data_IF_841743743784
#
_entry.id   IF_841743743784
#
_cell.length_a   1.000
_cell.length_b   1.000
_cell.length_c   1.000
_cell.angle_alpha   90.00
_cell.angle_beta   90.00
_cell.angle_gamma   90.00
#
_symmetry.space_group_name_H-M   'P 1'
#
loop_
_entity.id
_entity.type
_entity.pdbx_description
1 polymer ?
#
# COMPACT_ATOMS: atom_id res chain seq x y z
N UNK A 1 12.95 8.75 24.55
CA UNK A 1 11.30 8.93 23.69
C UNK A 1 10.92 8.14 22.52
N UNK A 2 10.16 7.10 22.26
CA UNK A 2 9.84 6.42 21.38
C UNK A 2 7.90 6.71 20.91
N UNK A 3 7.90 6.54 19.42
CA UNK A 3 6.86 7.13 19.10
C UNK A 3 5.82 5.50 18.79
N UNK A 4 5.00 5.01 19.13
CA UNK A 4 4.24 4.19 18.84
C UNK A 4 2.57 4.49 18.16
N UNK A 5 2.62 3.74 16.83
CA UNK A 5 1.61 3.54 15.97
C UNK A 5 0.70 1.95 15.95
N UNK A 6 -0.77 2.06 15.78
CA UNK A 6 -0.91 0.75 15.50
C UNK A 6 -1.43 0.65 13.91
N UNK A 7 -1.11 1.34 13.14
CA UNK A 7 -1.89 1.38 11.86
C UNK A 7 -3.64 2.04 11.47
N UNK A 8 -3.82 2.41 12.11
CA UNK A 8 -4.82 2.34 12.54
C UNK A 8 -5.50 4.30 12.90
N UNK A 9 -4.45 4.74 12.66
CA UNK A 9 -4.60 6.26 13.08
C UNK A 9 -3.88 6.42 14.48
N UNK A 10 -4.31 5.30 15.28
CA UNK A 10 -3.76 5.74 16.92
C UNK A 10 -2.08 5.99 17.10
N UNK A 11 -1.78 7.25 17.55
CA UNK A 11 -0.45 7.44 17.97
C UNK A 11 0.02 7.79 19.41
N UNK A 12 0.25 7.25 19.75
CA UNK A 12 1.47 7.74 21.35
C UNK A 12 2.75 7.54 21.73
N UNK A 13 3.09 8.69 22.52
CA UNK A 13 3.96 8.77 23.02
C UNK A 13 4.47 7.51 24.19
N UNK A 14 5.76 6.46 24.18
CA UNK A 14 6.35 6.11 24.85
C UNK A 14 7.28 6.41 25.52
N UNK A 15 7.99 5.60 26.44
CA UNK A 15 9.10 5.98 27.65
C UNK A 15 9.16 4.02 27.02
N UNK A 16 10.87 4.14 27.13
CA UNK A 16 11.13 2.80 27.43
C UNK A 16 11.76 2.56 28.76
N UNK A 17 10.92 1.32 29.10
CA UNK A 17 11.41 0.72 30.64
C UNK A 17 12.03 -0.13 31.08
N UNK A 18 12.11 -0.62 30.12
CA UNK A 18 12.89 -2.06 30.22
C UNK A 18 13.16 -2.42 29.16
N UNK A 19 14.56 -3.17 29.39
CA UNK A 19 14.94 -3.84 27.80
C UNK A 19 15.73 -4.90 28.71
N UNK A 20 15.13 -6.45 28.29
CA UNK A 20 15.95 -7.63 28.93
C UNK A 20 15.23 -8.93 28.09
N UNK A 21 15.92 -9.85 27.92
CA UNK A 21 15.80 -10.89 27.26
C UNK A 21 14.92 -11.36 26.53
N UNK A 22 13.58 -10.79 27.74
CA UNK A 22 12.24 -11.47 27.08
C UNK A 22 11.51 -10.28 26.44
N UNK A 23 12.48 -9.04 26.22
CA UNK A 23 12.06 -7.73 25.05
C UNK A 23 11.96 -6.99 25.94
N UNK A 24 11.08 -5.76 25.19
CA UNK A 24 11.15 -4.96 25.31
C UNK A 24 10.04 -4.38 25.95
N UNK A 25 9.95 -3.49 27.44
CA UNK A 25 8.69 -2.92 27.78
C UNK A 25 8.62 -1.48 27.18
N UNK A 26 7.71 -0.40 27.43
CA UNK A 26 6.53 0.39 27.11
C UNK A 26 6.20 1.45 27.82
N UNK A 27 5.77 1.99 27.87
CA UNK A 27 4.83 2.62 29.02
C UNK A 27 4.27 3.98 28.04
N UNK A 28 3.30 4.00 28.10
CA UNK A 28 2.87 5.12 27.17
C UNK A 28 2.81 6.23 28.40
N UNK A 29 3.51 7.70 27.45
CA UNK A 29 3.26 8.99 28.33
C UNK A 29 2.04 9.24 28.52
N UNK A 30 1.07 9.32 27.61
CA UNK A 30 0.02 10.30 27.38
C UNK A 30 -1.48 8.68 26.78
N UNK A 31 -2.15 9.49 26.35
CA UNK A 31 -3.81 8.49 26.01
C UNK A 31 -3.01 8.71 24.40
N UNK A 32 -3.59 7.78 24.13
CA UNK A 32 -3.29 7.85 22.46
C UNK A 32 -3.77 8.71 21.87
N UNK A 33 -3.12 9.18 20.64
CA UNK A 33 -4.29 10.61 19.66
C UNK A 33 -4.94 9.85 18.68
N UNK A 34 -5.81 10.25 17.69
CA UNK A 34 -6.06 9.54 17.28
C UNK A 34 -6.12 10.70 16.08
N UNK A 35 -5.15 10.60 14.69
CA UNK A 35 -5.10 11.78 13.82
C UNK A 35 -6.32 10.58 12.23
N UNK A 36 -6.58 11.46 11.69
CA UNK A 36 -7.91 11.31 10.65
C UNK A 36 -6.70 11.16 9.43
N UNK A 37 -7.08 10.27 8.82
CA UNK A 37 -6.63 10.18 7.50
C UNK A 37 -6.69 10.86 6.19
N UNK A 38 -5.77 11.40 5.70
CA UNK A 38 -5.64 12.55 4.55
C UNK A 38 -7.03 12.90 3.78
N UNK A 39 -7.95 14.10 3.46
CA UNK A 39 -8.77 14.06 2.96
C UNK A 39 -9.08 13.20 1.93
N UNK A 40 -7.77 13.34 0.70
CA UNK A 40 -7.81 12.89 -1.00
C UNK A 40 -7.12 11.34 -0.58
N UNK A 41 -8.26 10.14 -1.09
CA UNK A 41 -7.80 8.95 -1.14
C UNK A 41 -7.18 8.63 -2.59
N UNK A 42 -6.12 8.33 -2.59
CA UNK A 42 -5.96 8.06 -4.08
C UNK A 42 -6.04 5.91 -3.85
N UNK A 43 -6.74 5.43 -5.18
CA UNK A 43 -6.57 4.06 -5.01
C UNK A 43 -5.94 3.37 -6.54
N UNK A 44 -4.78 2.65 -5.98
CA UNK A 44 -4.21 1.94 -6.94
C UNK A 44 -4.21 0.32 -7.34
N UNK A 45 -4.96 0.39 -8.86
CA UNK A 45 -4.79 -0.81 -9.63
C UNK A 45 -3.56 -1.01 -10.44
N UNK A 46 -2.91 -2.10 -9.69
CA UNK A 46 -1.94 -2.74 -10.66
C UNK A 46 -1.99 -4.14 -10.96
N UNK A 47 -1.57 -4.70 -11.99
CA UNK A 47 -1.52 -5.94 -13.05
C UNK A 47 -0.62 -6.30 -12.63
N UNK A 48 -0.65 -6.96 -11.15
CA UNK A 48 0.83 -7.34 -10.04
C UNK A 48 1.22 -8.46 -11.22
N UNK A 49 0.43 -9.76 -11.74
CA UNK A 49 0.56 -10.68 -12.33
C UNK A 49 1.97 -10.80 -13.41
N UNK A 50 1.96 -9.76 -13.89
CA UNK A 50 3.12 -9.32 -15.08
C UNK A 50 4.50 -8.78 -14.23
N UNK A 51 4.08 -8.52 -13.06
CA UNK A 51 5.10 -7.86 -12.57
C UNK A 51 6.81 -8.72 -11.98
N UNK A 52 7.68 -9.12 -12.96
CA UNK A 52 8.61 -10.17 -12.51
C UNK A 52 9.84 -9.38 -11.37
N UNK A 53 10.79 -10.44 -10.65
CA UNK A 53 11.92 -9.75 -10.37
C UNK A 53 11.70 -7.96 -9.38
N UNK A 54 10.81 -8.73 -8.17
CA UNK A 54 10.79 -7.96 -7.35
C UNK A 54 10.26 -6.79 -7.79
N UNK A 55 9.77 -6.57 -8.87
CA UNK A 55 9.03 -4.90 -9.20
C UNK A 55 7.48 -4.75 -9.13
N UNK A 56 6.72 -6.19 -8.22
CA UNK A 56 5.76 -6.05 -7.38
C UNK A 56 5.74 -5.65 -5.92
N UNK A 57 6.97 -5.58 -5.42
CA UNK A 57 7.40 -5.44 -4.20
C UNK A 57 7.53 -4.10 -3.86
N UNK A 58 8.67 -3.44 -5.18
CA UNK A 58 8.79 -2.21 -5.15
C UNK A 58 7.34 -0.83 -5.35
N UNK A 59 6.54 -1.63 -5.97
CA UNK A 59 5.00 -1.10 -6.31
C UNK A 59 4.83 -1.01 -5.22
N UNK A 60 4.40 -1.62 -4.28
CA UNK A 60 3.56 -1.84 -3.20
C UNK A 60 4.46 -0.66 -2.38
N UNK A 61 5.70 -0.92 -2.15
CA UNK A 61 6.30 -0.27 -1.04
C UNK A 61 6.34 1.42 -1.29
N UNK A 62 6.68 1.78 -3.08
CA UNK A 62 6.04 3.42 -3.21
C UNK A 62 4.72 3.66 -3.07
N UNK A 63 3.41 2.94 -3.36
CA UNK A 63 2.24 2.95 -2.98
C UNK A 63 2.13 3.17 -1.96
N UNK A 64 2.98 2.53 -0.70
CA UNK A 64 2.80 2.71 0.65
C UNK A 64 3.47 4.14 1.16
N UNK A 65 4.31 4.39 0.69
CA UNK A 65 5.29 5.41 0.82
C UNK A 65 4.66 6.83 0.45
N UNK A 66 4.17 6.84 -0.94
CA UNK A 66 3.58 7.97 -1.38
C UNK A 66 1.79 8.20 -1.04
N UNK A 67 1.78 7.69 -0.38
CA UNK A 67 -0.28 8.15 0.56
C UNK A 67 -0.90 6.82 -0.21
N UNK A 68 -1.15 5.96 -0.74
CA UNK A 68 -2.09 5.29 -1.30
C UNK A 68 -2.90 4.82 -0.78
N UNK A 69 -4.21 5.16 -0.52
CA UNK A 69 -5.31 4.41 0.11
C UNK A 69 -5.52 3.19 0.14
N UNK A 70 -5.58 2.50 -1.15
CA UNK A 70 -5.71 1.10 -1.40
C UNK A 70 -4.92 0.85 -2.28
N UNK A 71 -4.46 -0.75 -2.97
CA UNK A 71 -4.01 -1.27 -3.44
C UNK A 71 -5.17 -2.41 -4.09
N UNK A 72 -5.33 -2.18 -5.29
CA UNK A 72 -6.30 -3.31 -5.80
C UNK A 72 -5.67 -4.14 -7.17
N UNK A 73 -5.33 -5.81 -6.85
CA UNK A 73 -4.70 -6.32 -7.86
C UNK A 73 -5.53 -6.34 -9.32
N UNK A 74 -5.22 -6.12 -10.15
CA UNK A 74 -6.03 -6.58 -11.75
C UNK A 74 -5.24 -8.24 -12.27
N UNK A 75 -6.42 -8.63 -12.19
CA UNK A 75 -6.43 -9.59 -12.99
C UNK A 75 -6.67 -9.38 -15.05
N UNK A 76 -5.68 -10.03 -15.71
CA UNK A 76 -5.29 -9.80 -17.05
C UNK A 76 -5.31 -11.10 -18.08
N UNK A 77 -5.63 -11.40 -18.76
CA UNK A 77 -5.30 -12.23 -20.24
C UNK A 77 -3.78 -13.40 -19.25
N UNK A 78 -2.64 -12.51 -19.32
CA UNK A 78 -2.03 -12.87 -18.91
C UNK A 78 -1.42 -13.96 -17.90
N UNK A 79 -2.05 -13.31 -16.52
CA UNK A 79 -2.17 -13.00 -15.18
C UNK A 79 -3.55 -13.68 -14.78
N UNK A 80 -4.09 -14.57 -14.80
CA UNK A 80 -5.92 -14.83 -14.52
C UNK A 80 -6.07 -15.00 -13.13
N UNK A 81 -5.37 -15.48 -12.27
CA UNK A 81 -5.21 -15.45 -10.70
C UNK A 81 -4.09 -14.94 -10.11
N UNK A 82 -4.39 -14.36 -8.43
CA UNK A 82 -2.97 -13.91 -8.23
C UNK A 82 -3.02 -15.29 -6.69
N UNK A 83 -1.71 -15.91 -6.62
CA UNK A 83 -1.92 -16.14 -5.35
C UNK A 83 -1.85 -16.15 -3.79
N UNK A 84 -2.51 -16.40 -3.01
CA UNK A 84 -2.68 -16.36 -1.20
C UNK A 84 -0.72 -15.76 -0.88
N UNK A 85 -0.09 -16.55 -1.07
CA UNK A 85 1.54 -16.51 -0.75
C UNK A 85 1.74 -15.28 -1.25
N UNK A 86 1.28 -14.94 -2.76
CA UNK A 86 1.64 -13.55 -3.43
C UNK A 86 1.25 -12.34 -2.47
N UNK A 87 -0.09 -12.56 -2.20
CA UNK A 87 -0.84 -11.50 -1.22
C UNK A 87 0.06 -11.47 0.13
N UNK A 88 0.08 -12.14 0.65
CA UNK A 88 0.68 -12.20 1.90
C UNK A 88 2.67 -11.80 1.44
N UNK A 89 2.90 -12.33 0.99
CA UNK A 89 3.78 -11.61 0.74
C UNK A 89 4.18 -9.95 0.18
N UNK A 90 3.09 -9.26 -0.13
CA UNK A 90 2.99 -7.59 -0.87
C UNK A 90 2.73 -7.36 0.35
N UNK A 91 1.33 -7.90 1.00
CA UNK A 91 0.83 -7.39 2.48
C UNK A 91 2.57 -6.99 3.54
N UNK A 92 3.20 -7.96 3.55
CA UNK A 92 4.62 -8.04 4.35
C UNK A 92 5.13 -6.66 3.99
N UNK A 93 5.27 -6.35 2.56
CA UNK A 93 6.28 -5.20 2.11
C UNK A 93 5.35 -4.32 2.39
N UNK A 94 4.06 -3.74 2.08
CA UNK A 94 3.48 -2.76 2.70
C UNK A 94 3.79 -2.56 4.38
N UNK A 95 3.61 -3.59 5.06
CA UNK A 95 3.88 -3.42 6.61
C UNK A 95 5.36 -2.62 7.18
N UNK A 96 6.24 -3.73 6.16
CA UNK A 96 7.66 -3.02 6.60
C UNK A 96 7.90 -1.35 5.82
N UNK A 97 7.20 -1.12 5.00
CA UNK A 97 7.11 0.41 4.03
C UNK A 97 6.71 1.23 4.92
N UNK A 98 5.13 1.09 5.51
CA UNK A 98 4.46 1.88 6.44
C UNK A 98 5.32 1.97 7.71
N UNK A 99 6.13 1.06 8.18
CA UNK A 99 6.97 1.24 9.42
C UNK A 99 7.97 2.39 9.18
N UNK A 100 9.23 2.19 8.07
CA UNK A 100 9.91 3.36 7.86
C UNK A 100 9.01 4.42 7.38
N UNK A 101 8.42 4.62 7.01
CA UNK A 101 7.61 5.91 6.13
C UNK A 101 6.79 6.70 7.05
N UNK A 102 6.32 5.48 8.83
CA UNK A 102 5.97 6.64 9.86
C UNK A 102 4.68 6.25 9.57
N UNK A 103 3.95 6.03 8.57
CA UNK A 103 2.36 6.02 8.41
C UNK A 103 1.45 5.12 9.53
N UNK A 104 0.52 6.12 9.46
CA UNK A 104 -0.39 5.96 10.95
C UNK A 104 -1.44 5.22 10.05
N UNK A 105 -1.75 5.07 9.02
CA UNK A 105 -3.02 4.27 8.24
C UNK A 105 -2.53 3.71 7.55
N UNK A 106 -2.61 1.71 7.91
CA UNK A 106 -2.18 1.36 6.76
C UNK A 106 -3.02 1.30 5.62
N UNK A 107 -2.43 1.04 4.16
CA UNK A 107 -3.17 0.79 3.05
C UNK A 107 -3.68 -0.52 3.12
N UNK A 108 -4.86 -0.58 2.58
CA UNK A 108 -6.22 -1.58 2.29
C UNK A 108 -5.38 -2.25 1.16
N UNK A 109 -5.52 -3.36 0.92
CA UNK A 109 -5.29 -4.27 0.21
C UNK A 109 -6.71 -4.82 -0.51
N UNK A 110 -7.59 -4.93 -1.52
CA UNK A 110 -8.50 -5.15 -1.70
C UNK A 110 -8.31 -6.29 -3.15
N UNK A 111 -9.52 -7.41 -2.55
CA UNK A 111 -9.61 -8.57 -3.81
C UNK A 111 -9.28 -8.13 -5.17
N UNK A 112 -8.43 -9.42 -5.60
CA UNK A 112 -8.41 -8.78 -7.42
C UNK A 112 -9.64 -9.15 -8.10
N UNK A 113 -9.18 -8.07 -8.78
CA UNK A 113 -10.55 -8.16 -10.01
C UNK A 113 -10.13 -8.00 -11.33
N UNK A 114 -11.10 -8.32 -12.45
CA UNK A 114 -10.64 -8.34 -13.95
C UNK A 114 -10.64 -6.93 -14.32
N UNK A 115 -9.72 -6.37 -15.24
CA UNK A 115 -9.35 -5.02 -15.98
C UNK A 115 -10.93 -4.59 -16.46
N UNK A 116 -12.04 -5.61 -16.79
CA UNK A 116 -13.33 -5.46 -17.52
C UNK A 116 -14.18 -4.75 -16.28
N UNK A 117 -13.88 -4.72 -15.22
CA UNK A 117 -14.88 -4.55 -14.16
C UNK A 117 -14.18 -2.69 -13.47
N UNK A 118 -12.63 -2.36 -14.12
CA UNK A 118 -12.21 -1.28 -13.73
C UNK A 118 -12.78 -0.22 -14.78
N UNK A 119 -13.12 -0.82 -15.77
CA UNK A 119 -13.52 0.85 -16.70
C UNK A 119 -15.05 2.18 -16.29
N UNK A 120 -15.32 1.02 -15.02
CA UNK A 120 -16.65 2.20 -14.74
C UNK A 120 -16.23 2.92 -13.87
N UNK A 121 -15.29 2.89 -13.10
CA UNK A 121 -14.85 3.41 -11.93
C UNK A 121 -13.38 4.36 -12.23
N UNK A 122 -13.26 4.58 -13.36
CA UNK A 122 -12.12 5.57 -13.07
C UNK A 122 -12.11 6.37 -14.86
N UNK A 123 -11.97 7.82 -14.21
CA UNK A 123 -12.17 8.80 -14.71
C UNK A 123 -11.11 9.33 -15.47
N UNK A 124 -9.87 8.50 -14.94
CA UNK A 124 -8.22 9.07 -15.74
C UNK A 124 -7.27 8.18 -15.34
N UNK A 125 -6.83 7.34 -17.06
CA UNK A 125 -5.66 6.45 -17.08
C UNK A 125 -5.00 7.15 -17.24
N UNK A 126 -3.83 6.93 -16.18
CA UNK A 126 -1.98 7.31 -16.34
C UNK A 126 -1.65 5.15 -16.94
N UNK A 127 -1.17 5.48 -18.00
CA UNK A 127 -0.38 4.65 -18.36
C UNK A 127 1.37 5.25 -17.84
N UNK A 128 1.71 4.43 -16.89
CA UNK A 128 3.53 5.13 -16.29
C UNK A 128 4.06 3.64 -17.02
N UNK A 129 4.68 3.92 -18.10
CA UNK A 129 5.90 3.11 -18.79
C UNK A 129 6.99 3.67 -17.60
N UNK A 130 7.29 2.77 -16.08
CA UNK A 130 8.38 3.22 -15.26
C UNK A 130 9.28 3.02 -15.61
N UNK A 131 10.85 3.64 -15.51
CA UNK A 131 12.15 3.58 -15.99
C UNK A 131 12.79 2.89 -14.21
N UNK A 132 13.02 1.65 -14.53
CA UNK A 132 13.55 0.89 -13.84
C UNK A 132 15.05 0.91 -13.28
N UNK A 133 15.68 1.40 -12.58
CA UNK A 133 16.93 1.94 -12.06
C UNK A 133 18.23 0.23 -12.43
N UNK A 134 17.92 -0.75 -12.23
CA UNK A 134 18.18 -2.12 -12.86
C UNK A 134 18.40 -2.25 -14.26
N UNK A 135 18.12 -1.23 -15.07
CA UNK A 135 18.30 -1.82 -16.43
C UNK A 135 16.66 -2.53 -17.84
N UNK A 136 16.16 -1.86 -18.72
CA UNK A 136 15.46 -2.30 -19.32
C UNK A 136 15.33 -3.74 -19.69
N UNK A 137 14.22 -4.75 -20.41
CA UNK A 137 14.45 -6.09 -21.27
C UNK A 137 12.86 -5.55 -21.66
N UNK A 138 13.26 -5.34 -23.21
CA UNK A 138 12.45 -5.31 -24.10
C UNK A 138 10.91 -6.01 -24.03
N UNK A 139 9.68 -5.46 -23.92
CA UNK A 139 8.50 -6.59 -23.73
C UNK A 139 7.49 -6.73 -22.64
N UNK A 140 7.44 -5.47 -21.43
CA UNK A 140 7.22 -5.59 -20.24
C UNK A 140 6.19 -4.36 -19.84
N UNK A 141 4.92 -4.22 -20.70
CA UNK A 141 4.50 -3.25 -20.57
C UNK A 141 3.62 -3.23 -19.29
N UNK A 142 4.21 -2.71 -18.32
CA UNK A 142 2.81 -2.71 -17.29
C UNK A 142 1.89 -1.51 -17.31
N UNK A 143 0.65 -1.91 -16.73
CA UNK A 143 -0.52 -0.75 -16.43
C UNK A 143 -0.57 -0.66 -15.12
N UNK A 144 -0.44 0.51 -14.62
CA UNK A 144 -0.40 1.14 -13.37
C UNK A 144 -1.72 2.04 -13.62
N UNK A 145 -2.94 1.79 -12.90
CA UNK A 145 -3.82 2.70 -12.68
C UNK A 145 -4.47 3.16 -11.76
N UNK A 146 -3.54 5.09 -11.67
CA UNK A 146 -3.73 5.61 -10.62
C UNK A 146 -5.14 6.36 -10.70
N UNK A 147 -6.04 6.07 -9.38
CA UNK A 147 -7.34 7.38 -9.46
C UNK A 147 -7.71 7.81 -8.17
N UNK A 148 -8.03 9.15 -7.83
CA UNK A 148 -8.28 10.02 -6.80
C UNK A 148 -9.56 9.81 -6.84
N UNK A 149 -10.27 9.93 -5.48
CA UNK A 149 -11.60 10.06 -5.13
C UNK A 149 -11.25 10.62 -4.00
N UNK A 150 -12.40 12.05 -3.98
CA UNK A 150 -12.29 13.09 -2.97
C UNK A 150 -14.04 12.52 -2.73
N UNK A 151 -13.74 12.44 -1.09
CA UNK A 151 -14.39 12.66 0.03
C UNK A 151 -15.69 12.86 -0.39
N UNK A 152 -16.00 14.16 -1.17
CA UNK A 152 -17.14 14.48 -1.89
C UNK A 152 -18.40 14.29 -2.99
N UNK A 153 -17.57 13.29 -3.60
CA UNK A 153 -17.70 12.86 -4.95
C UNK A 153 -17.72 11.29 -5.17
N UNK A 154 -19.00 10.55 -3.83
CA UNK A 154 -19.38 9.03 -4.42
C UNK A 154 -20.66 8.65 -3.50
N UNK A 155 -21.58 8.31 -3.36
CA UNK A 155 -22.69 8.03 -3.20
C UNK A 155 -22.62 6.85 -4.31
N UNK A 156 -21.98 5.40 -3.45
CA UNK A 156 -22.55 4.62 -4.24
C UNK A 156 -23.81 3.53 -3.77
#
# INVERSE_FOLDING_TARGET
>A
MIELFNGKGNLVEGCIQNIDQSGLKIVALENPKLVSPLETQWHVFAAFGTLKGGRADWLVEKCTELGAHSITPLLTERSSSLSENRVERLLRVSLAASKQCQRLHEMSFNPPIKVAQLLPHVLILFFFDYFWPGGYSKGQSVAVIIYCVSRGSTSF
#
